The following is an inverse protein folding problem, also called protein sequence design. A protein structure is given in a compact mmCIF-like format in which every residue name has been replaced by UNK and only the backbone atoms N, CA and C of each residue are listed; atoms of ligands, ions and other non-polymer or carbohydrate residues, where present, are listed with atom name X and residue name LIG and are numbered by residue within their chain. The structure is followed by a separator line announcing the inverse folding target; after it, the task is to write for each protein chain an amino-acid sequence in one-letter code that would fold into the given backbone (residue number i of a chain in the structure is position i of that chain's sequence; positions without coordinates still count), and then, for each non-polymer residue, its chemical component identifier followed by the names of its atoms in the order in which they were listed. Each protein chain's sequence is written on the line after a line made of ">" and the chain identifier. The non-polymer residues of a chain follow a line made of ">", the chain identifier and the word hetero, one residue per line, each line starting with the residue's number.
data_IF_315681727859
#
_entry.id   IF_315681727859
#
_cell.length_a   1.000
_cell.length_b   1.000
_cell.length_c   1.000
_cell.angle_alpha   90.00
_cell.angle_beta   90.00
_cell.angle_gamma   90.00
#
_symmetry.space_group_name_H-M   'P 1'
#
loop_
_entity.id
_entity.type
_entity.pdbx_description
1 polymer ?
#
# COMPACT_ATOMS: atom_id res chain seq x y z
N UNK A 1 23.15 10.21 0.61
CA UNK A 1 22.21 8.94 0.03
C UNK A 1 20.88 8.62 1.13
N UNK A 2 20.15 9.10 0.96
CA UNK A 2 18.92 8.04 1.56
C UNK A 2 19.33 7.14 2.21
N UNK A 3 19.33 7.24 3.66
CA UNK A 3 19.91 5.93 4.26
C UNK A 3 18.64 4.56 3.96
N UNK A 4 18.62 3.46 3.02
CA UNK A 4 17.38 2.64 3.21
C UNK A 4 17.02 2.48 4.18
N UNK A 5 17.75 1.87 5.26
CA UNK A 5 16.83 1.85 6.56
C UNK A 5 16.29 2.68 7.38
N UNK A 6 16.43 4.24 7.27
CA UNK A 6 15.07 5.14 7.09
C UNK A 6 14.10 5.14 6.07
N UNK A 7 13.50 4.11 5.14
CA UNK A 7 12.68 4.10 4.66
C UNK A 7 11.84 3.17 4.87
N UNK A 8 12.66 1.81 5.27
CA UNK A 8 12.20 0.90 6.35
C UNK A 8 11.64 1.07 7.65
N UNK A 9 12.05 1.95 8.23
CA UNK A 9 11.98 1.99 9.77
C UNK A 9 10.27 2.63 9.56
N UNK A 10 10.55 3.55 8.39
CA UNK A 10 9.03 4.46 8.49
C UNK A 10 8.07 3.90 8.20
N UNK A 11 7.66 2.77 7.03
CA UNK A 11 7.09 1.88 6.62
C UNK A 11 7.00 1.01 7.51
N UNK A 12 7.71 0.22 8.50
CA UNK A 12 7.36 -0.24 9.52
C UNK A 12 6.37 0.16 10.85
N UNK A 13 7.03 1.64 10.65
CA UNK A 13 5.97 2.29 11.99
C UNK A 13 5.07 2.43 11.55
N UNK A 14 4.58 2.89 10.04
CA UNK A 14 3.53 3.16 9.33
C UNK A 14 2.26 1.95 9.55
N UNK A 15 2.88 0.88 9.38
CA UNK A 15 2.67 -0.54 9.63
C UNK A 15 2.00 -1.12 10.96
N UNK A 16 2.79 -0.59 11.56
CA UNK A 16 2.52 -0.54 13.00
C UNK A 16 1.43 -0.12 13.58
N UNK A 17 1.62 0.88 13.22
CA UNK A 17 0.33 1.98 13.36
C UNK A 17 -1.24 1.60 12.95
N UNK A 18 -1.14 1.07 11.54
CA UNK A 18 -1.87 0.66 10.84
C UNK A 18 -2.70 -0.44 11.43
N UNK A 19 -1.96 -1.72 11.87
CA UNK A 19 -2.33 -2.82 12.36
C UNK A 19 -3.03 -2.54 13.15
N UNK A 20 -2.48 -1.91 14.69
CA UNK A 20 -3.23 -1.13 16.47
C UNK A 20 -4.41 -0.98 15.73
N UNK A 21 -4.33 -0.22 14.59
CA UNK A 21 -5.99 0.82 14.49
C UNK A 21 -6.80 -0.13 13.85
N UNK A 22 -6.50 -1.41 12.73
CA UNK A 22 -7.15 -2.56 12.09
C UNK A 22 -7.44 -3.35 13.31
N UNK A 23 -7.15 -3.38 14.32
CA UNK A 23 -7.24 -4.64 15.21
C UNK A 23 -8.40 -4.15 16.08
N UNK A 24 -7.97 -2.99 16.95
CA UNK A 24 -8.66 -2.05 17.15
C UNK A 24 -10.53 -1.70 16.76
N UNK A 25 -10.48 -1.28 15.49
CA UNK A 25 -11.53 -1.88 14.26
C UNK A 25 -12.23 -2.80 14.71
N UNK A 26 -11.72 -4.11 14.59
CA UNK A 26 -11.87 -5.39 14.86
C UNK A 26 -12.74 -5.67 16.18
N UNK A 27 -12.43 -4.98 17.36
CA UNK A 27 -13.05 -5.25 18.52
C UNK A 27 -14.15 -4.40 19.04
N UNK A 28 -14.13 -3.15 17.91
CA UNK A 28 -14.81 -2.35 18.38
C UNK A 28 -16.43 -1.98 17.41
N UNK A 29 -15.91 -2.39 16.66
CA UNK A 29 -16.97 -2.37 15.29
C UNK A 29 -17.84 -3.52 15.16
N UNK A 30 -19.17 -3.58 14.91
CA UNK A 30 -20.30 -4.87 14.37
C UNK A 30 -19.34 -5.50 13.48
N UNK A 31 -19.56 -6.91 13.27
CA UNK A 31 -18.95 -7.66 12.44
C UNK A 31 -19.41 -7.74 10.70
N UNK A 32 -20.21 -7.16 10.74
CA UNK A 32 -21.00 -6.35 9.32
C UNK A 32 -20.30 -5.11 8.85
N UNK A 33 -19.24 -4.90 9.30
CA UNK A 33 -18.00 -3.43 8.79
C UNK A 33 -16.51 -3.93 9.37
N UNK A 34 -16.62 -5.40 9.75
CA UNK A 34 -15.28 -5.84 9.64
C UNK A 34 -15.22 -6.84 8.84
N UNK A 35 -14.10 -7.43 8.00
CA UNK A 35 -13.54 -8.45 7.26
C UNK A 35 -12.82 -9.54 8.11
N UNK A 36 -12.88 -10.80 7.95
CA UNK A 36 -11.66 -11.68 8.61
C UNK A 36 -10.33 -11.07 8.23
N UNK A 37 -10.29 -10.63 6.89
CA UNK A 37 -8.81 -10.54 6.89
C UNK A 37 -8.30 -9.42 7.03
N UNK A 38 -8.94 -8.45 7.94
CA UNK A 38 -8.22 -7.42 8.30
C UNK A 38 -6.99 -6.63 8.83
N UNK A 39 -6.88 -8.15 9.89
CA UNK A 39 -5.52 -8.20 10.25
C UNK A 39 -4.19 -8.59 9.18
N UNK A 40 -4.64 -9.22 8.03
CA UNK A 40 -3.74 -9.40 6.98
C UNK A 40 -3.14 -8.46 5.69
N UNK A 41 -4.14 -7.38 6.01
CA UNK A 41 -4.32 -6.17 4.72
C UNK A 41 -2.97 -5.07 5.16
N UNK A 42 -2.69 -5.36 6.53
CA UNK A 42 -1.83 -4.16 6.57
C UNK A 42 -0.28 -4.96 6.61
N UNK A 43 -0.18 -5.84 6.78
CA UNK A 43 0.75 -6.86 6.28
C UNK A 43 1.03 -7.14 4.69
N UNK A 44 0.11 -7.09 3.88
CA UNK A 44 0.20 -7.68 2.34
C UNK A 44 0.41 -5.97 1.96
N UNK A 45 0.10 -4.78 2.43
CA UNK A 45 0.41 -3.39 2.06
C UNK A 45 1.76 -3.18 2.25
N UNK A 46 2.22 -3.61 3.14
CA UNK A 46 3.66 -3.90 3.67
C UNK A 46 4.83 -4.02 2.67
N UNK A 47 4.19 -5.43 2.57
CA UNK A 47 4.88 -5.89 1.22
C UNK A 47 5.40 -5.67 -0.08
N UNK A 48 4.04 -5.18 -0.51
CA UNK A 48 3.41 -4.01 -1.85
C UNK A 48 4.41 -3.15 -2.07
N UNK A 49 5.07 -2.64 -0.49
CA UNK A 49 5.37 -1.15 -0.28
C UNK A 49 6.74 -1.08 -0.64
N UNK A 50 7.18 -2.25 -0.19
CA UNK A 50 8.60 -2.86 -0.24
C UNK A 50 9.29 -3.20 -1.66
N UNK A 51 7.89 -3.98 -2.26
CA UNK A 51 8.32 -4.53 -4.11
C UNK A 51 8.30 -2.60 -4.92
N UNK A 52 7.27 -2.17 -3.97
CA UNK A 52 6.78 -1.01 -5.23
C UNK A 52 8.28 0.07 -4.65
N UNK A 53 9.07 0.03 -3.65
CA UNK A 53 10.12 0.79 -3.20
C UNK A 53 12.00 0.71 -3.81
N UNK A 54 11.64 -0.81 -4.10
CA UNK A 54 12.70 -1.81 -4.43
C UNK A 54 12.80 -1.29 -6.27
N UNK A 55 11.53 -1.52 -7.01
CA UNK A 55 11.22 -0.87 -7.79
C UNK A 55 11.69 0.96 -8.53
N UNK A 56 11.62 1.97 -7.57
CA UNK A 56 11.78 2.72 -7.50
C UNK A 56 13.32 3.59 -7.52
N UNK A 57 14.00 2.53 -6.48
CA UNK A 57 15.22 2.34 -6.66
C UNK A 57 16.36 2.25 -7.65
N UNK A 58 15.56 1.05 -8.37
CA UNK A 58 16.67 0.81 -9.79
C UNK A 58 16.28 1.85 -10.93
N UNK A 59 15.40 2.52 -10.36
CA UNK A 59 15.00 3.91 -10.91
C UNK A 59 15.43 5.48 -10.76
N UNK A 60 16.75 5.56 -9.77
CA UNK A 60 17.48 6.58 -9.07
C UNK A 60 18.13 6.86 -10.25
N UNK A 61 19.11 6.27 -11.27
CA UNK A 61 19.81 6.57 -12.39
C UNK A 61 19.69 6.80 -13.23
N UNK A 62 17.91 7.21 -13.35
CA UNK A 62 17.10 7.52 -14.63
C UNK A 62 17.21 9.48 -14.60
N UNK A 63 16.92 9.72 -15.70
CA UNK A 63 16.85 11.33 -15.52
C UNK A 63 15.23 11.60 -15.38
N UNK A 64 15.08 12.80 -14.44
CA UNK A 64 13.79 12.89 -14.37
C UNK A 64 12.50 12.49 -14.93
N UNK A 65 12.69 12.85 -16.30
CA UNK A 65 11.42 12.35 -17.05
C UNK A 65 11.39 10.83 -16.95
N UNK A 66 12.32 10.19 -17.32
CA UNK A 66 12.26 8.49 -17.22
C UNK A 66 11.86 8.13 -15.90
N UNK A 67 12.04 8.88 -14.65
CA UNK A 67 11.52 8.73 -13.21
C UNK A 67 10.14 8.80 -13.12
N UNK A 68 9.68 9.82 -13.57
CA UNK A 68 8.53 9.93 -13.86
C UNK A 68 7.44 8.56 -14.78
N UNK A 69 7.83 8.91 -15.46
CA UNK A 69 7.27 7.35 -16.50
C UNK A 69 7.25 6.34 -15.69
N UNK A 70 8.62 5.73 -15.52
CA UNK A 70 8.28 4.96 -14.67
C UNK A 70 7.66 4.38 -13.01
N UNK A 71 7.89 5.70 -12.74
CA UNK A 71 6.77 6.18 -11.77
C UNK A 71 5.16 5.90 -11.75
N UNK A 72 4.72 6.16 -13.01
CA UNK A 72 3.20 6.37 -13.19
C UNK A 72 3.04 4.83 -13.56
N UNK A 73 4.21 4.39 -14.33
CA UNK A 73 3.34 2.63 -14.95
C UNK A 73 3.48 1.33 -13.56
N UNK A 74 4.56 1.75 -12.60
CA UNK A 74 4.56 0.94 -11.65
C UNK A 74 2.89 1.16 -10.65
N UNK A 75 2.84 2.65 -10.24
CA UNK A 75 1.37 2.65 -10.01
C UNK A 75 0.43 2.38 -10.57
N UNK A 76 0.33 2.50 -11.92
CA UNK A 76 -0.93 2.05 -13.05
C UNK A 76 -0.95 0.47 -12.84
N UNK A 77 0.16 -0.43 -12.93
CA UNK A 77 0.58 -1.94 -12.98
C UNK A 77 0.09 -1.89 -11.40
N UNK A 78 0.37 -1.50 -10.10
CA UNK A 78 -0.33 -1.55 -9.10
C UNK A 78 -1.63 -1.44 -8.80
N UNK A 79 -2.41 -0.67 -9.34
CA UNK A 79 -3.98 0.14 -9.50
C UNK A 79 -4.38 -1.02 -10.22
N UNK A 80 -4.28 -1.98 -11.21
CA UNK A 80 -4.66 -2.30 -12.04
C UNK A 80 -4.97 -4.38 -11.36
N UNK A 81 -3.64 -4.18 -10.72
CA UNK A 81 -3.87 -5.80 -10.00
C UNK A 81 -4.68 -5.54 -8.82
N UNK A 82 -4.50 -4.66 -8.26
CA UNK A 82 -5.53 -4.29 -6.87
C UNK A 82 -6.43 -4.42 -7.23
N UNK A 83 -7.62 -3.62 -7.89
CA UNK A 83 -8.61 -3.98 -8.94
C UNK A 83 -8.77 -5.57 -9.24
N UNK A 84 -8.27 -5.96 -9.80
CA UNK A 84 -8.13 -7.38 -10.05
C UNK A 84 -8.78 -8.02 -8.77
N UNK A 85 -7.66 -7.95 -7.79
CA UNK A 85 -7.60 -8.86 -6.52
C UNK A 85 -9.36 -8.25 -5.94
N UNK A 86 -9.80 -6.87 -5.47
CA UNK A 86 -10.75 -6.40 -5.79
C UNK A 86 -12.06 -7.48 -6.20
N UNK A 87 -12.03 -7.44 -7.31
CA UNK A 87 -13.02 -7.92 -8.38
C UNK A 87 -12.74 -9.57 -8.31
N UNK A 88 -12.03 -10.03 -7.59
CA UNK A 88 -12.07 -11.54 -7.46
C UNK A 88 -12.92 -11.69 -6.23
N UNK A 89 -12.17 -11.15 -5.24
CA UNK A 89 -12.69 -11.34 -3.87
C UNK A 89 -13.97 -11.09 -4.03
N UNK A 90 -14.46 -9.90 -4.30
CA UNK A 90 -15.88 -9.31 -4.43
C UNK A 90 -17.00 -10.28 -4.95
N UNK A 91 -16.62 -10.75 -6.02
CA UNK A 91 -17.19 -11.78 -6.80
C UNK A 91 -17.52 -13.45 -5.87
N UNK A 92 -16.07 -13.90 -5.68
CA UNK A 92 -16.44 -15.30 -4.81
C UNK A 92 -16.71 -15.37 -2.73
N UNK A 93 -16.72 -13.88 -2.55
CA UNK A 93 -17.16 -13.36 -1.05
C UNK A 93 -17.84 -12.58 -1.11
N UNK A 94 -19.16 -12.79 -1.75
CA UNK A 94 -20.42 -11.81 -1.82
C UNK A 94 -20.61 -11.05 -0.64
N UNK A 95 -20.62 -11.67 0.72
CA UNK A 95 -20.88 -11.14 1.77
C UNK A 95 -20.62 -10.55 2.73
N UNK A 96 -18.82 -10.89 2.15
CA UNK A 96 -17.65 -10.30 2.58
C UNK A 96 -17.44 -8.66 1.86
N UNK A 97 -17.73 -9.02 0.83
CA UNK A 97 -17.43 -8.00 -0.32
C UNK A 97 -17.36 -6.22 0.55
N UNK A 98 -18.36 -5.70 0.98
CA UNK A 98 -17.98 -4.38 1.25
C UNK A 98 -17.21 -4.14 2.48
N UNK A 99 -17.45 -5.20 3.36
CA UNK A 99 -16.13 -4.98 4.68
C UNK A 99 -14.93 -4.93 4.05
N UNK A 100 -14.43 -6.00 3.17
CA UNK A 100 -13.41 -6.05 2.73
C UNK A 100 -12.90 -5.46 1.60
N UNK A 101 -13.74 -4.43 0.88
CA UNK A 101 -13.03 -3.12 -0.01
C UNK A 101 -13.35 -2.13 0.18
N UNK A 102 -14.08 -1.82 1.63
CA UNK A 102 -13.90 -0.44 2.11
C UNK A 102 -12.37 -0.50 3.02
N UNK A 103 -12.27 -1.81 3.59
CA UNK A 103 -11.01 -2.22 4.56
C UNK A 103 -9.92 -1.52 3.30
N UNK A 104 -9.69 -2.34 2.42
CA UNK A 104 -8.83 -2.42 1.48
C UNK A 104 -8.75 -1.12 1.09
N UNK A 105 -9.87 -0.52 0.64
CA UNK A 105 -9.33 0.79 -0.10
C UNK A 105 -8.79 2.16 1.20
N UNK A 106 -9.01 1.76 2.04
CA UNK A 106 -8.77 2.55 3.38
C UNK A 106 -7.05 2.56 3.33
N UNK A 107 -6.59 1.12 3.24
CA UNK A 107 -5.05 1.28 3.62
C UNK A 107 -4.62 1.52 2.34
N UNK A 108 -4.84 1.31 0.96
CA UNK A 108 -4.89 1.56 -0.04
C UNK A 108 -4.44 3.09 -0.28
N UNK A 109 -4.97 4.11 0.26
CA UNK A 109 -5.12 5.69 0.40
C UNK A 109 -4.15 5.78 1.13
N UNK A 110 -4.11 5.01 2.35
CA UNK A 110 -2.81 5.36 3.71
C UNK A 110 -1.24 4.69 2.39
N UNK A 111 -0.99 3.71 2.29
CA UNK A 111 -0.16 3.50 1.77
C UNK A 111 0.44 4.09 0.89
N UNK A 112 -0.45 4.42 -1.07
CA UNK A 112 -0.74 5.30 -1.89
C UNK A 112 0.01 6.37 -1.77
N UNK A 113 -0.20 7.08 -0.58
CA UNK A 113 -0.22 8.44 -0.13
C UNK A 113 1.39 8.36 0.29
N UNK A 114 1.68 7.54 1.33
CA UNK A 114 3.09 6.99 1.75
C UNK A 114 4.43 6.98 0.78
N UNK A 115 4.07 5.97 -0.20
CA UNK A 115 4.06 5.91 -1.55
C UNK A 115 5.16 7.12 -2.23
N UNK A 116 3.65 7.71 -2.84
CA UNK A 116 4.02 9.21 -3.44
C UNK A 116 4.95 9.86 -2.92
N UNK A 117 4.65 10.41 -1.53
CA UNK A 117 6.31 11.32 -0.24
C UNK A 117 7.09 10.58 -0.65
N UNK A 118 7.59 9.61 -1.01
CA UNK A 118 8.38 8.53 -0.78
C UNK A 118 9.13 8.83 -1.89
N UNK A 119 8.54 8.49 -2.84
CA UNK A 119 8.77 8.68 -4.37
C UNK A 119 9.27 10.20 -4.83
N UNK A 120 8.32 11.40 -4.41
CA UNK A 120 9.05 12.42 -4.61
C UNK A 120 10.52 12.87 -3.46
N UNK A 121 10.60 12.50 -2.35
CA UNK A 121 11.76 12.41 -1.74
C UNK A 121 13.37 12.24 -2.64
N UNK A 122 12.96 10.89 -3.45
CA UNK A 122 13.44 10.09 -3.73
C UNK A 122 13.94 10.99 -5.43
N UNK A 123 13.20 11.47 -6.07
CA UNK A 123 13.74 12.55 -7.16
C UNK A 123 14.03 13.77 -6.87
N UNK A 124 14.05 13.80 -5.75
CA UNK A 124 14.39 15.42 -5.46
C UNK A 124 16.29 15.26 -4.74
N UNK A 125 16.57 14.33 -4.71
CA UNK A 125 18.10 13.85 -4.26
C UNK A 125 19.13 12.94 -5.64
N UNK A 126 18.19 13.10 -6.63
CA UNK A 126 18.84 12.73 -7.78
C UNK A 126 19.52 14.46 -8.61
#
# INVERSE_FOLDING_TARGET
>A
MENNKSFYIRVFGLTLIVEIASIAWWFFMPPIWVTPLLPFLPIFFLATTILIHKGFLSSLNLNPQQFVTRYMLITTIKLLSFLAILFIYAVANKEDALPFLLSFFVQYLIYSAFEAVEAIKLNKKN
#
